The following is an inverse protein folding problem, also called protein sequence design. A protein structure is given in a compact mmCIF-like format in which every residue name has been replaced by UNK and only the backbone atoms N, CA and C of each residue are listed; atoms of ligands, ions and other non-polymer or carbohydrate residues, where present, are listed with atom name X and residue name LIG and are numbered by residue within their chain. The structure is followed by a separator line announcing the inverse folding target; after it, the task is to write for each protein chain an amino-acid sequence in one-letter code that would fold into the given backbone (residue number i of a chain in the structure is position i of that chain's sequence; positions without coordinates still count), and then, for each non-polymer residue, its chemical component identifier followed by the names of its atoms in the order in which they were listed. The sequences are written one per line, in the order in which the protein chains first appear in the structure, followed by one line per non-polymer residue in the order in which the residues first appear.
data_IF_418436230020
#
_entry.id   IF_418436230020
#
_cell.length_a   1.000
_cell.length_b   1.000
_cell.length_c   1.000
_cell.angle_alpha   90.00
_cell.angle_beta   90.00
_cell.angle_gamma   90.00
#
_symmetry.space_group_name_H-M   'P 1'
#
loop_
_entity.id
_entity.type
_entity.pdbx_description
1 polymer ?
#
# COMPACT_ATOMS: atom_id res chain seq x y z
N UNK A 1 -23.01 -8.59 -12.07
CA UNK A 1 -24.37 -7.84 -11.92
C UNK A 1 -24.08 -6.69 -12.72
N UNK A 2 -25.06 -6.84 -14.06
CA UNK A 2 -25.49 -5.55 -15.19
C UNK A 2 -26.07 -4.63 -14.57
N UNK A 3 -25.27 -3.49 -14.17
CA UNK A 3 -26.11 -2.14 -14.16
C UNK A 3 -26.12 -1.38 -15.47
N UNK A 4 -27.31 -1.70 -15.89
CA UNK A 4 -27.81 -0.54 -16.99
C UNK A 4 -28.39 0.71 -16.41
N UNK A 5 -27.74 1.97 -16.32
CA UNK A 5 -28.56 3.32 -15.53
C UNK A 5 -28.86 3.96 -16.96
N UNK A 6 -29.95 4.67 -17.25
CA UNK A 6 -30.32 5.41 -17.75
C UNK A 6 -31.10 6.51 -17.18
N UNK A 7 -29.89 8.15 -17.16
CA UNK A 7 -30.39 8.77 -16.53
C UNK A 7 -29.78 9.85 -17.44
N UNK A 8 -30.57 11.78 -17.56
CA UNK A 8 -29.90 12.46 -17.97
C UNK A 8 -29.02 13.30 -16.87
N UNK A 9 -27.77 13.79 -17.21
CA UNK A 9 -27.26 14.28 -16.43
C UNK A 9 -26.04 15.45 -17.34
N UNK A 10 -26.61 16.57 -17.64
CA UNK A 10 -25.80 17.24 -18.36
C UNK A 10 -25.11 17.74 -17.20
N UNK A 11 -23.81 17.77 -17.90
CA UNK A 11 -22.12 18.22 -17.21
C UNK A 11 -21.76 17.37 -16.20
N UNK A 12 -21.39 16.43 -16.73
CA UNK A 12 -20.05 16.19 -16.59
C UNK A 12 -19.36 14.60 -16.50
N UNK A 13 -19.74 14.17 -17.64
CA UNK A 13 -19.37 12.77 -17.82
C UNK A 13 -20.16 12.52 -19.95
N UNK A 14 -18.88 12.69 -20.33
CA UNK A 14 -19.36 12.18 -21.93
C UNK A 14 -19.74 10.72 -22.06
N UNK A 15 -20.94 10.46 -21.57
CA UNK A 15 -21.23 9.41 -21.51
C UNK A 15 -21.99 9.01 -23.43
N UNK A 16 -21.38 8.64 -24.07
CA UNK A 16 -21.72 9.13 -25.50
C UNK A 16 -22.82 8.50 -25.94
N UNK A 17 -23.70 9.04 -26.82
CA UNK A 17 -25.02 8.55 -27.03
C UNK A 17 -25.22 7.73 -28.12
N UNK A 18 -24.16 6.33 -27.62
CA UNK A 18 -23.77 5.39 -28.42
C UNK A 18 -24.87 3.97 -28.01
N UNK A 19 -25.29 3.75 -28.80
CA UNK A 19 -25.84 2.02 -28.97
C UNK A 19 -24.79 1.29 -28.79
N UNK A 20 -24.92 0.75 -27.21
CA UNK A 20 -23.49 0.07 -27.03
C UNK A 20 -23.86 -0.33 -25.79
N UNK A 21 -22.54 -1.34 -24.89
CA UNK A 21 -22.89 -1.41 -23.27
C UNK A 21 -21.52 -1.13 -22.96
N UNK A 22 -20.70 -0.76 -22.09
CA UNK A 22 -19.87 0.02 -21.08
C UNK A 22 -19.42 -1.30 -20.49
N UNK A 23 -18.02 -1.68 -20.66
CA UNK A 23 -17.32 -2.45 -20.02
C UNK A 23 -16.51 -2.25 -18.81
N UNK A 24 -16.29 -2.94 -17.93
CA UNK A 24 -15.11 -2.16 -17.34
C UNK A 24 -14.68 -3.52 -16.23
N UNK A 25 -13.22 -3.44 -16.56
CA UNK A 25 -12.32 -4.75 -16.72
C UNK A 25 -11.63 -4.26 -14.89
N UNK A 26 -11.92 -5.34 -13.95
CA UNK A 26 -11.12 -4.99 -12.84
C UNK A 26 -10.87 -5.97 -12.17
N UNK A 27 -10.25 -6.17 -11.03
CA UNK A 27 -10.16 -7.23 -10.04
C UNK A 27 -11.11 -7.66 -9.61
N UNK A 28 -11.40 -8.63 -8.85
CA UNK A 28 -12.36 -9.38 -8.38
C UNK A 28 -12.73 -8.99 -7.12
N UNK A 29 -11.60 -8.22 -6.27
CA UNK A 29 -11.77 -7.57 -5.17
C UNK A 29 -12.01 -5.77 -5.24
N UNK A 30 -11.63 -5.43 -6.23
CA UNK A 30 -11.89 -4.16 -6.93
C UNK A 30 -13.17 -3.78 -6.53
N UNK A 31 -13.92 -2.91 -5.79
CA UNK A 31 -15.39 -2.07 -6.52
C UNK A 31 -15.17 -1.46 -7.66
N UNK A 32 -15.68 -1.47 -8.70
CA UNK A 32 -15.73 -1.02 -9.72
C UNK A 32 -15.92 0.54 -9.63
N UNK A 33 -15.61 1.35 -10.48
CA UNK A 33 -15.99 2.66 -10.01
C UNK A 33 -15.30 3.71 -11.37
N UNK A 34 -15.39 4.98 -11.23
CA UNK A 34 -14.60 5.96 -11.76
C UNK A 34 -13.03 6.06 -11.94
N UNK A 35 -12.68 4.62 -11.02
CA UNK A 35 -11.07 4.99 -11.23
C UNK A 35 -10.67 3.72 -12.17
N UNK A 36 -12.13 3.11 -12.71
CA UNK A 36 -11.74 1.55 -13.52
C UNK A 36 -11.42 2.19 -14.62
N UNK A 37 -10.74 1.13 -15.78
CA UNK A 37 -10.80 1.42 -17.32
C UNK A 37 -12.34 0.75 -17.87
N UNK A 38 -13.17 1.67 -18.16
CA UNK A 38 -13.85 1.99 -19.49
C UNK A 38 -13.91 1.24 -20.40
N UNK A 39 -14.78 0.25 -21.24
CA UNK A 39 -14.35 0.25 -23.10
C UNK A 39 -15.92 0.71 -23.10
N UNK A 40 -15.62 0.89 -24.59
CA UNK A 40 -17.49 0.88 -24.99
C UNK A 40 -17.64 -0.37 -26.20
N UNK A 41 -18.45 -1.21 -26.03
CA UNK A 41 -19.31 -2.13 -26.95
C UNK A 41 -19.64 -1.60 -27.81
N UNK A 42 -19.82 -1.32 -29.28
CA UNK A 42 -20.40 -0.57 -29.79
C UNK A 42 -21.80 -1.68 -30.42
N UNK A 43 -23.11 -1.09 -30.91
CA UNK A 43 -23.74 -2.41 -31.85
C UNK A 43 -23.23 -2.32 -33.20
N UNK A 44 -23.32 -3.95 -33.63
CA UNK A 44 -22.22 -4.31 -34.98
C UNK A 44 -20.84 -4.26 -35.13
N UNK A 45 -20.59 -4.33 -33.67
CA UNK A 45 -18.84 -4.46 -33.39
C UNK A 45 -18.52 -5.87 -32.55
N UNK A 46 -17.70 -6.20 -32.65
CA UNK A 46 -16.91 -7.37 -31.73
C UNK A 46 -15.86 -6.33 -31.27
N UNK A 47 -15.74 -5.80 -29.90
CA UNK A 47 -14.91 -5.86 -29.02
C UNK A 47 -13.84 -7.06 -28.38
N UNK A 48 -12.76 -7.44 -28.67
CA UNK A 48 -11.76 -7.90 -28.32
C UNK A 48 -10.96 -7.32 -27.67
N UNK A 49 -10.60 -7.79 -26.39
CA UNK A 49 -9.63 -7.01 -24.91
C UNK A 49 -8.43 -8.10 -24.78
N UNK A 50 -7.51 -7.74 -24.83
CA UNK A 50 -6.62 -8.50 -24.65
C UNK A 50 -5.82 -7.86 -23.13
N UNK A 51 -5.99 -9.01 -22.21
CA UNK A 51 -5.56 -8.77 -20.79
C UNK A 51 -4.30 -8.78 -20.48
N UNK A 52 -3.02 -7.71 -19.96
CA UNK A 52 -1.81 -8.34 -19.36
C UNK A 52 -1.95 -8.23 -18.14
N UNK A 53 -2.00 -9.21 -17.01
CA UNK A 53 -1.93 -8.75 -15.95
C UNK A 53 -0.18 -8.34 -14.93
N UNK A 54 -0.12 -7.13 -14.27
CA UNK A 54 1.03 -7.16 -14.27
C UNK A 54 0.97 -7.06 -12.40
N UNK A 55 1.82 -8.03 -11.56
CA UNK A 55 1.70 -7.62 -10.29
C UNK A 55 3.04 -6.64 -9.57
N UNK A 56 2.57 -6.24 -8.84
CA UNK A 56 3.69 -5.52 -8.10
C UNK A 56 3.40 -5.70 -6.75
N UNK A 57 5.05 -6.29 -6.07
CA UNK A 57 4.90 -6.32 -4.88
C UNK A 57 5.86 -5.84 -4.48
N UNK A 58 5.45 -4.87 -2.98
CA UNK A 58 6.72 -4.05 -2.17
C UNK A 58 6.69 -5.05 -0.73
N UNK A 59 8.10 -5.19 0.11
CA UNK A 59 8.10 -5.19 1.69
C UNK A 59 6.97 -4.34 1.96
N UNK A 60 6.37 -5.09 3.27
CA UNK A 60 6.14 -4.50 4.24
C UNK A 60 6.94 -3.86 5.17
N UNK A 61 6.31 -3.15 6.03
CA UNK A 61 6.83 -2.73 7.05
C UNK A 61 7.85 -1.43 6.92
N UNK A 62 8.61 -0.85 5.70
CA UNK A 62 8.92 0.04 5.50
C UNK A 62 7.97 1.50 5.58
N UNK A 63 9.23 2.27 6.09
CA UNK A 63 8.42 3.73 6.78
C UNK A 63 9.33 4.64 5.71
N UNK A 64 8.60 5.71 5.29
CA UNK A 64 9.66 6.93 4.87
C UNK A 64 8.44 8.38 5.33
N UNK A 65 9.18 9.25 5.48
CA UNK A 65 8.55 10.48 6.18
C UNK A 65 7.59 11.51 4.75
N UNK A 66 6.53 11.64 5.27
CA UNK A 66 6.20 12.37 4.35
C UNK A 66 6.11 13.88 4.68
N UNK A 67 6.04 15.03 3.71
CA UNK A 67 6.22 16.36 3.45
C UNK A 67 5.47 17.05 4.74
N UNK A 68 5.33 16.36 5.63
CA UNK A 68 4.60 16.66 6.75
C UNK A 68 5.64 16.21 8.22
N UNK A 69 7.30 15.72 7.64
CA UNK A 69 7.87 14.94 8.30
C UNK A 69 7.72 13.83 9.53
N UNK A 70 6.38 13.57 9.44
CA UNK A 70 6.18 12.62 9.78
C UNK A 70 6.28 10.98 9.13
N UNK A 71 6.76 9.90 10.48
CA UNK A 71 6.83 8.48 9.51
C UNK A 71 5.49 8.01 9.16
N UNK A 72 5.39 7.41 7.69
CA UNK A 72 4.15 7.07 7.46
C UNK A 72 4.83 5.80 6.66
N UNK A 73 3.76 4.66 6.29
CA UNK A 73 3.85 3.22 5.85
C UNK A 73 4.29 3.83 3.61
N UNK A 74 4.99 3.50 3.46
CA UNK A 74 5.06 3.01 2.26
C UNK A 74 4.21 2.30 1.37
N UNK A 75 3.56 1.32 1.99
CA UNK A 75 2.39 0.53 1.50
C UNK A 75 1.62 -0.27 2.65
N UNK A 76 0.58 0.03 2.47
CA UNK A 76 -0.22 -0.85 3.17
C UNK A 76 -0.50 -2.33 2.92
N UNK A 77 -0.06 -3.15 4.04
CA UNK A 77 -0.21 -4.53 3.66
C UNK A 77 -2.14 -4.69 4.26
N UNK A 78 -2.19 -5.97 3.88
CA UNK A 78 -3.58 -6.80 4.21
C UNK A 78 -4.23 -6.39 5.56
N UNK A 79 -3.14 -6.77 6.12
CA UNK A 79 -3.34 -6.97 7.57
C UNK A 79 -3.51 -5.49 8.27
N UNK A 80 -3.22 -4.53 7.57
CA UNK A 80 -3.44 -3.02 7.83
C UNK A 80 -4.39 -2.58 7.64
N UNK A 81 -5.30 -3.12 6.73
CA UNK A 81 -6.09 -2.41 6.27
C UNK A 81 -7.12 -1.77 6.97
N UNK A 82 -7.08 -0.33 6.50
CA UNK A 82 -7.95 0.93 6.92
C UNK A 82 -9.21 0.89 6.63
N UNK A 83 -10.30 0.54 5.84
CA UNK A 83 -11.40 0.86 5.22
C UNK A 83 -12.53 0.06 5.75
N UNK A 84 -13.22 1.30 5.64
CA UNK A 84 -14.35 0.46 6.77
C UNK A 84 -15.62 0.39 6.15
N UNK A 85 -15.67 -0.13 4.66
CA UNK A 85 -16.58 -0.96 4.24
C UNK A 85 -16.02 -1.98 3.03
N UNK A 86 -15.06 -1.72 3.19
CA UNK A 86 -14.30 -3.06 2.14
C UNK A 86 -13.15 -3.88 2.72
N UNK A 87 -13.40 -5.25 2.69
CA UNK A 87 -12.67 -6.13 3.31
C UNK A 87 -11.03 -6.19 3.03
N UNK A 88 -11.09 -5.88 1.87
CA UNK A 88 -8.77 -5.57 1.11
C UNK A 88 -8.82 -4.49 0.54
N UNK A 89 -7.67 -4.02 1.25
CA UNK A 89 -7.19 -2.50 1.11
C UNK A 89 -6.42 -2.83 -0.71
N UNK A 90 -7.46 -1.54 -1.32
CA UNK A 90 -7.36 -1.52 -2.64
C UNK A 90 -7.06 -0.19 -3.12
N UNK A 91 -6.27 0.69 -4.25
CA UNK A 91 -6.80 1.55 -4.65
C UNK A 91 -8.17 2.34 -4.29
N UNK A 92 -8.65 1.16 -5.80
CA UNK A 92 -10.15 1.19 -6.24
C UNK A 92 -11.18 1.50 -4.92
N UNK A 93 -10.84 0.57 -3.94
CA UNK A 93 -12.02 0.37 -2.66
C UNK A 93 -11.53 1.61 -1.48
N UNK A 94 -9.99 2.10 -1.88
CA UNK A 94 -10.00 3.16 -1.12
C UNK A 94 -10.64 4.43 -1.17
N UNK A 95 -10.74 4.69 -2.45
CA UNK A 95 -11.68 5.89 -3.40
C UNK A 95 -13.06 5.19 -3.24
N UNK A 96 -13.30 4.41 -3.26
CA UNK A 96 -14.65 3.71 -3.07
C UNK A 96 -15.26 4.34 -1.74
N UNK A 97 -14.57 3.63 -0.76
CA UNK A 97 -14.43 3.85 1.09
C UNK A 97 -14.89 5.00 1.09
N UNK A 98 -13.95 6.32 0.77
CA UNK A 98 -14.06 7.69 0.78
C UNK A 98 -15.57 8.15 0.08
N UNK A 99 -15.63 7.71 -1.11
CA UNK A 99 -17.30 8.18 -1.56
C UNK A 99 -18.28 7.65 -0.89
N UNK A 100 -18.43 6.92 -0.43
CA UNK A 100 -19.24 6.36 0.45
C UNK A 100 -19.57 7.22 1.71
N UNK A 101 -17.96 7.68 2.71
CA UNK A 101 -17.90 8.17 3.74
C UNK A 101 -18.45 10.03 3.58
N UNK A 102 -18.15 10.28 1.90
CA UNK A 102 -18.64 11.37 1.54
C UNK A 102 -20.46 11.48 1.67
N UNK A 103 -20.64 10.42 0.58
CA UNK A 103 -22.63 10.09 0.28
C UNK A 103 -22.86 10.35 1.75
N UNK A 104 -22.67 9.70 2.81
CA UNK A 104 -23.28 9.29 3.97
C UNK A 104 -23.00 10.95 4.84
N UNK A 105 -22.12 11.30 4.70
CA UNK A 105 -21.98 12.69 5.44
C UNK A 105 -22.19 14.16 4.50
N UNK A 106 -22.62 13.76 3.66
CA UNK A 106 -23.38 14.76 2.74
C UNK A 106 -24.96 14.98 2.65
N UNK A 107 -25.23 13.69 2.41
CA UNK A 107 -26.30 13.30 2.31
C UNK A 107 -27.39 12.36 3.07
N UNK A 108 -26.88 11.14 3.85
CA UNK A 108 -27.06 10.76 5.34
C UNK A 108 -27.52 9.30 4.38
N UNK A 109 -27.37 8.95 3.18
CA UNK A 109 -27.53 7.54 2.79
C UNK A 109 -26.75 7.60 1.18
N UNK A 110 -27.31 5.55 1.25
CA UNK A 110 -26.54 5.32 -0.18
C UNK A 110 -27.31 5.24 -1.10
N UNK A 111 -26.96 5.12 -2.46
CA UNK A 111 -27.54 4.56 -3.29
C UNK A 111 -27.49 3.52 -4.05
N UNK A 112 -28.75 3.14 -4.95
CA UNK A 112 -28.20 1.88 -5.13
C UNK A 112 -27.19 0.40 -5.32
N UNK A 113 -26.36 1.21 -6.17
CA UNK A 113 -24.67 0.97 -6.80
C UNK A 113 -24.05 0.53 -5.34
N UNK A 114 -24.31 1.10 -3.97
CA UNK A 114 -24.02 0.38 -2.88
C UNK A 114 -24.97 -0.19 -1.74
N UNK A 115 -26.14 -0.76 -2.22
CA UNK A 115 -26.87 -1.73 -1.65
C UNK A 115 -26.59 -2.83 -0.97
N UNK A 116 -25.48 -3.91 -1.45
CA UNK A 116 -25.26 -4.37 -0.56
C UNK A 116 -24.29 -4.33 0.70
N UNK A 117 -23.26 -2.54 0.81
CA UNK A 117 -23.02 -2.36 1.69
C UNK A 117 -23.96 -1.46 2.87
N UNK A 118 -24.90 -0.81 2.38
CA UNK A 118 -26.41 -0.67 2.78
C UNK A 118 -26.74 -1.18 3.78
N UNK A 119 -26.97 -2.41 3.25
CA UNK A 119 -27.72 -3.73 4.04
C UNK A 119 -26.62 -3.96 5.06
N UNK A 120 -25.39 -4.38 4.73
CA UNK A 120 -24.54 -4.97 5.30
C UNK A 120 -23.66 -3.69 6.79
N UNK A 121 -23.96 -2.78 6.84
CA UNK A 121 -24.09 -1.79 7.38
C UNK A 121 -24.65 -0.79 8.36
N UNK A 122 -26.02 -2.05 7.76
CA UNK A 122 -27.64 -0.93 8.09
C UNK A 122 -27.59 0.88 8.03
N UNK A 123 -26.94 0.71 6.89
CA UNK A 123 -26.60 2.32 6.27
C UNK A 123 -28.24 2.65 5.70
N UNK A 124 -29.28 3.95 5.58
CA UNK A 124 -30.07 4.11 5.13
C UNK A 124 -29.89 4.53 3.48
N UNK A 125 -30.52 3.69 2.27
CA UNK A 125 -30.83 3.45 1.56
C UNK A 125 -31.33 4.92 0.89
N UNK A 126 -30.86 5.79 -0.10
CA UNK A 126 -31.04 6.85 -1.20
C UNK A 126 -32.78 6.56 -1.36
N UNK A 127 -33.74 7.24 -0.98
CA UNK A 127 -34.93 7.53 -1.84
C UNK A 127 -34.69 8.35 -3.16
N UNK A 128 -35.56 8.26 -3.83
CA UNK A 128 -35.76 8.81 -5.52
C UNK A 128 -35.23 10.29 -4.84
N UNK A 129 -36.25 11.16 -4.13
CA UNK A 129 -36.10 12.54 -3.87
C UNK A 129 -34.59 13.07 -3.15
N UNK A 130 -33.48 12.06 -2.49
CA UNK A 130 -32.69 11.86 -1.81
C UNK A 130 -31.86 11.73 -2.57
N UNK A 131 -31.93 11.70 -3.88
CA UNK A 131 -30.87 11.14 -5.11
C UNK A 131 -30.61 12.57 -5.14
N UNK A 132 -31.09 13.68 -5.47
CA UNK A 132 -31.19 15.07 -6.19
C UNK A 132 -30.19 16.10 -4.92
N UNK A 133 -30.00 15.17 -3.51
CA UNK A 133 -28.62 15.73 -2.40
C UNK A 133 -27.33 14.96 -3.70
N UNK A 134 -27.11 14.05 -3.74
CA UNK A 134 -26.43 13.25 -4.02
C UNK A 134 -25.77 13.85 -5.40
N UNK A 135 -26.48 14.48 -6.53
CA UNK A 135 -26.63 15.36 -7.71
C UNK A 135 -25.82 16.00 -7.39
N UNK A 136 -26.64 16.62 -6.96
CA UNK A 136 -25.68 18.16 -6.39
C UNK A 136 -24.93 18.45 -5.81
N UNK A 137 -24.24 17.33 -4.82
CA UNK A 137 -22.72 17.30 -4.23
C UNK A 137 -21.94 16.07 -5.13
N UNK A 138 -22.38 15.67 -6.76
CA UNK A 138 -21.63 14.94 -7.08
C UNK A 138 -20.22 15.37 -7.85
N UNK A 139 -19.65 16.90 -7.40
CA UNK A 139 -18.25 17.04 -8.05
C UNK A 139 -17.42 16.85 -6.45
N UNK A 140 -18.15 17.10 -5.34
CA UNK A 140 -17.43 16.98 -3.77
C UNK A 140 -17.79 15.08 -3.53
N UNK A 141 -18.57 14.45 -4.44
CA UNK A 141 -18.43 13.02 -4.29
C UNK A 141 -17.70 12.41 -4.96
N UNK A 142 -17.20 12.64 -6.03
CA UNK A 142 -16.69 12.11 -7.48
C UNK A 142 -15.02 11.90 -7.04
N UNK A 143 -14.44 11.47 -6.06
CA UNK A 143 -13.56 11.63 -5.40
C UNK A 143 -12.48 10.47 -6.03
N UNK A 144 -11.71 10.85 -6.88
CA UNK A 144 -10.75 9.80 -7.75
C UNK A 144 -9.67 10.45 -7.52
N UNK A 145 -8.91 10.76 -6.25
CA UNK A 145 -7.59 11.20 -6.28
C UNK A 145 -7.98 11.50 -4.83
N UNK A 146 -6.49 11.83 -4.04
CA UNK A 146 -6.38 12.41 -2.92
C UNK A 146 -6.81 13.55 -2.94
N UNK A 147 -7.77 14.05 -1.30
CA UNK A 147 -8.09 15.31 -1.41
C UNK A 147 -7.99 15.72 0.33
N UNK A 148 -7.82 17.05 0.68
CA UNK A 148 -7.75 17.45 1.79
C UNK A 148 -8.63 18.61 1.74
N UNK A 149 -9.64 18.65 2.47
CA UNK A 149 -10.53 20.17 2.33
C UNK A 149 -10.93 19.71 4.23
N UNK A 150 -11.00 21.11 4.82
CA UNK A 150 -11.38 21.17 6.64
C UNK A 150 -12.27 20.27 6.56
N UNK A 151 -13.10 20.14 6.02
CA UNK A 151 -14.53 19.17 6.57
C UNK A 151 -13.97 17.22 6.10
N UNK A 152 -13.15 17.27 4.91
CA UNK A 152 -13.13 15.91 4.28
C UNK A 152 -12.34 15.98 4.15
N UNK A 153 -11.28 14.46 4.30
CA UNK A 153 -10.04 14.31 4.08
C UNK A 153 -10.34 12.70 3.27
N UNK A 154 -9.52 12.29 2.30
CA UNK A 154 -9.07 10.88 1.54
C UNK A 154 -8.12 11.19 1.56
N UNK A 155 -6.92 10.07 1.70
CA UNK A 155 -5.57 10.01 1.13
C UNK A 155 -5.35 8.34 1.53
N UNK A 156 -5.54 7.77 0.06
CA UNK A 156 -5.20 6.23 -0.65
C UNK A 156 -3.61 6.30 -0.81
N UNK A 157 -3.19 5.48 0.18
CA UNK A 157 -1.64 4.77 0.29
C UNK A 157 -1.59 3.46 -0.65
N UNK A 158 -0.65 3.47 -1.16
CA UNK A 158 -0.27 2.21 -2.07
C UNK A 158 -0.86 1.09 -1.37
N UNK A 159 -1.52 0.46 -1.90
CA UNK A 159 -1.32 -1.24 -0.98
C UNK A 159 0.28 -2.22 -1.46
N UNK A 160 0.70 -2.85 -0.41
CA UNK A 160 2.20 -3.62 -0.79
C UNK A 160 1.56 -4.74 -1.92
N UNK A 161 0.80 -5.29 -1.82
CA UNK A 161 0.50 -6.11 -3.41
C UNK A 161 -0.66 -5.35 -3.92
N UNK A 162 -0.20 -4.68 -5.35
CA UNK A 162 -1.32 -4.81 -6.31
C UNK A 162 -1.20 -5.41 -7.86
N UNK A 163 -2.41 -5.96 -8.05
CA UNK A 163 -2.50 -6.71 -9.76
C UNK A 163 -3.20 -5.21 -10.31
N UNK A 164 -2.26 -4.54 -11.21
CA UNK A 164 -2.55 -3.67 -12.52
C UNK A 164 -2.63 -4.98 -13.67
N UNK A 165 -4.12 -4.62 -14.44
CA UNK A 165 -4.66 -5.13 -15.88
C UNK A 165 -3.95 -3.77 -16.91
N UNK A 166 -3.11 -4.00 -17.35
CA UNK A 166 -3.12 -3.25 -19.08
C UNK A 166 -4.15 -3.87 -20.27
N UNK A 167 -4.90 -3.11 -20.98
CA UNK A 167 -5.68 -4.09 -21.64
C UNK A 167 -5.53 -3.21 -22.60
N UNK A 168 -5.57 -4.20 -24.12
CA UNK A 168 -5.45 -3.69 -25.26
C UNK A 168 -6.59 -3.90 -25.84
N UNK A 169 -7.89 -3.19 -26.18
CA UNK A 169 -9.27 -2.93 -26.61
C UNK A 169 -8.92 -2.96 -28.59
N UNK A 170 -9.61 -3.64 -29.18
CA UNK A 170 -9.57 -3.57 -30.06
C UNK A 170 -11.02 -3.92 -30.97
N UNK A 171 -11.34 -3.23 -31.95
CA UNK A 171 -12.49 -3.05 -32.00
C UNK A 171 -12.97 -3.41 -33.55
N UNK A 172 -14.26 -4.30 -33.89
CA UNK A 172 -13.87 -4.93 -35.01
C UNK A 172 -15.11 -5.52 -35.57
N UNK A 173 -15.45 -4.61 -36.86
CA UNK A 173 -17.15 -4.61 -37.65
C UNK A 173 -17.23 -6.15 -37.80
N UNK A 174 -18.35 -6.24 -37.13
CA UNK A 174 -19.22 -7.64 -37.65
C UNK A 174 -19.95 -7.72 -38.88
N UNK A 175 -19.41 -8.43 -39.77
CA UNK A 175 -19.79 -8.49 -41.57
C UNK A 175 -21.10 -9.86 -41.29
N UNK A 176 -21.82 -9.41 -42.12
CA UNK A 176 -22.89 -10.25 -41.91
C UNK A 176 -22.54 -12.01 -42.76
N UNK A 177 -21.54 -11.90 -43.13
CA UNK A 177 -20.64 -13.24 -43.21
C UNK A 177 -20.14 -13.98 -42.25
N UNK A 178 -19.99 -13.38 -41.15
CA UNK A 178 -19.21 -13.46 -39.59
C UNK A 178 -20.87 -14.48 -38.79
N UNK A 179 -21.81 -13.81 -38.82
CA UNK A 179 -22.68 -14.53 -38.40
C UNK A 179 -24.18 -14.71 -38.54
N UNK A 180 -24.36 -15.96 -39.13
CA UNK A 180 -25.69 -15.93 -40.56
C UNK A 180 -26.89 -15.70 -39.97
N UNK A 181 -27.70 -15.64 -38.01
CA UNK A 181 -28.65 -15.64 -37.70
C UNK A 181 -28.70 -14.79 -36.71
N UNK A 182 -28.31 -13.87 -36.89
CA UNK A 182 -28.38 -12.70 -35.77
C UNK A 182 -28.72 -11.62 -36.22
N UNK A 183 -30.05 -11.00 -35.33
CA UNK A 183 -30.81 -10.03 -35.65
C UNK A 183 -30.20 -8.69 -35.92
N UNK A 184 -30.65 -7.49 -36.70
CA UNK A 184 -29.79 -5.89 -37.43
C UNK A 184 -29.13 -5.56 -36.23
N UNK A 185 -29.27 -5.50 -34.86
CA UNK A 185 -28.46 -5.45 -33.81
C UNK A 185 -27.23 -6.45 -33.09
N UNK A 186 -26.57 -7.18 -33.62
CA UNK A 186 -25.48 -7.61 -32.69
C UNK A 186 -24.13 -6.96 -32.22
N UNK A 187 -23.97 -7.80 -30.99
CA UNK A 187 -22.40 -7.27 -30.05
C UNK A 187 -21.61 -8.59 -29.91
N UNK A 188 -20.77 -8.43 -30.22
CA UNK A 188 -19.46 -9.49 -29.87
C UNK A 188 -18.61 -8.94 -28.34
N UNK A 189 -18.49 -9.87 -28.03
CA UNK A 189 -17.32 -9.52 -27.00
C UNK A 189 -16.50 -10.58 -26.87
N UNK A 190 -14.92 -10.06 -26.99
CA UNK A 190 -14.13 -11.44 -26.59
C UNK A 190 -12.90 -10.79 -25.36
N UNK A 191 -12.90 -11.48 -24.18
CA UNK A 191 -11.95 -11.21 -22.99
C UNK A 191 -11.08 -12.06 -23.08
N UNK A 192 -9.51 -12.30 -23.19
CA UNK A 192 -8.37 -13.15 -23.23
C UNK A 192 -7.32 -12.86 -22.82
N UNK A 193 -6.83 -13.35 -21.88
CA UNK A 193 -5.42 -13.56 -21.68
C UNK A 193 -4.20 -12.83 -22.66
N UNK A 194 -3.46 -11.86 -22.88
CA UNK A 194 -2.63 -11.52 -23.80
C UNK A 194 -1.43 -12.76 -23.96
N UNK A 195 -1.04 -13.31 -23.04
CA UNK A 195 0.43 -14.14 -22.64
C UNK A 195 -0.62 -15.45 -21.63
N UNK A 196 0.12 -16.36 -21.31
CA UNK A 196 0.09 -17.48 -20.24
C UNK A 196 0.80 -17.56 -19.32
N UNK A 197 1.88 -16.23 -19.23
CA UNK A 197 2.69 -15.67 -18.12
C UNK A 197 2.49 -14.25 -17.83
N UNK A 198 2.59 -13.93 -16.99
CA UNK A 198 2.18 -12.52 -16.56
C UNK A 198 3.63 -11.88 -15.33
N UNK A 199 3.99 -10.25 -15.67
CA UNK A 199 5.22 -9.94 -15.07
C UNK A 199 4.96 -9.94 -13.44
N UNK A 200 5.70 -9.78 -12.86
CA UNK A 200 5.94 -9.90 -11.30
C UNK A 200 7.27 -8.50 -11.29
N UNK A 201 6.36 -7.39 -10.69
CA UNK A 201 7.69 -6.72 -10.43
C UNK A 201 7.70 -6.65 -8.88
N UNK A 202 9.07 -7.04 -7.98
CA UNK A 202 9.51 -7.05 -6.99
C UNK A 202 10.39 -6.07 -6.39
N UNK A 203 9.71 -4.84 -5.32
CA UNK A 203 10.50 -3.77 -4.90
C UNK A 203 11.26 -4.40 -3.67
N UNK A 204 12.51 -4.29 -4.25
CA UNK A 204 13.93 -4.38 -2.63
C UNK A 204 14.40 -2.93 -2.04
N UNK A 205 14.55 -3.47 -0.95
CA UNK A 205 15.45 -2.25 -0.45
C UNK A 205 16.77 -2.06 -0.76
N UNK A 206 17.28 -0.69 -1.15
CA UNK A 206 18.33 -0.95 -1.64
C UNK A 206 19.77 -1.02 -1.08
N UNK A 207 19.46 -0.76 0.39
CA UNK A 207 20.24 -0.80 1.24
C UNK A 207 19.29 -1.63 2.71
N UNK A 208 20.16 -2.79 3.12
CA UNK A 208 19.81 -3.56 3.85
C UNK A 208 20.66 -3.55 5.14
N UNK A 209 20.66 -3.97 6.38
CA UNK A 209 21.29 -3.98 7.47
C UNK A 209 22.49 -5.04 7.16
N UNK A 210 22.59 -5.84 6.53
CA UNK A 210 23.08 -6.91 6.06
C UNK A 210 24.02 -6.45 4.94
N UNK A 211 23.69 -5.41 4.13
CA UNK A 211 24.77 -4.40 3.03
C UNK A 211 25.41 -3.42 3.85
N UNK A 212 24.70 -2.56 5.08
CA UNK A 212 25.86 -1.48 5.49
C UNK A 212 26.94 -2.64 6.51
N UNK A 213 26.74 -3.83 7.07
CA UNK A 213 27.64 -4.11 7.63
C UNK A 213 28.63 -4.64 6.31
N UNK A 214 28.44 -5.45 4.88
CA UNK A 214 29.04 -5.85 4.75
C UNK A 214 30.20 -4.64 3.74
N UNK A 215 29.50 -3.24 3.87
CA UNK A 215 30.23 -2.09 3.28
C UNK A 215 31.34 -1.42 4.23
N UNK A 216 30.88 -1.67 5.61
CA UNK A 216 31.62 -0.70 7.09
C UNK A 216 32.70 -2.11 6.87
N UNK A 217 32.27 -2.91 6.66
CA UNK A 217 33.26 -3.98 6.72
C UNK A 217 34.50 -4.15 5.85
N UNK A 218 34.19 -4.23 4.69
CA UNK A 218 35.31 -3.82 3.29
C UNK A 218 35.78 -2.68 3.30
N UNK A 219 35.04 -1.85 4.27
CA UNK A 219 36.05 -0.60 4.32
C UNK A 219 37.31 -0.55 5.48
N UNK A 220 36.83 -1.16 6.47
CA UNK A 220 37.79 -1.48 7.66
C UNK A 220 38.55 -2.50 7.21
N UNK A 221 38.16 -3.58 6.52
CA UNK A 221 39.40 -4.87 6.01
C UNK A 221 40.54 -4.07 5.29
N UNK A 222 40.22 -2.66 3.92
CA UNK A 222 41.23 -2.65 3.18
C UNK A 222 42.14 -1.51 3.58
N UNK A 223 41.18 0.06 4.72
CA UNK A 223 42.31 0.73 5.06
C UNK A 223 42.97 0.10 6.29
N UNK A 224 42.37 -0.43 6.81
CA UNK A 224 43.11 -0.66 8.55
C UNK A 224 43.74 -2.23 8.25
N UNK A 225 43.30 -3.30 7.31
CA UNK A 225 43.67 -4.71 7.86
C UNK A 225 42.95 -5.11 8.74
N UNK A 226 42.10 -4.62 9.39
CA UNK A 226 41.94 -4.75 10.90
C UNK A 226 40.13 -6.15 10.38
N UNK A 227 39.83 -7.34 11.28
CA UNK A 227 39.06 -7.91 10.78
C UNK A 227 38.10 -7.85 12.34
N UNK A 228 37.24 -8.35 12.61
CA UNK A 228 36.28 -8.93 13.43
C UNK A 228 36.54 -9.05 14.73
N UNK A 229 37.52 -10.48 14.22
CA UNK A 229 38.37 -11.17 15.02
C UNK A 229 39.75 -10.16 15.69
N UNK A 230 40.25 -9.31 14.81
CA UNK A 230 41.06 -8.03 15.61
C UNK A 230 40.56 -7.01 16.24
N UNK A 231 39.28 -7.02 16.60
CA UNK A 231 38.57 -5.97 17.65
C UNK A 231 38.49 -6.72 18.63
N UNK A 232 37.75 -8.16 18.64
CA UNK A 232 37.47 -9.03 20.03
C UNK A 232 39.50 -9.53 20.41
N UNK A 233 40.17 -8.99 19.87
CA UNK A 233 41.32 -9.41 20.60
C UNK A 233 41.91 -8.30 21.17
N UNK A 234 41.82 -6.92 20.41
CA UNK A 234 41.98 -5.71 21.63
C UNK A 234 40.55 -5.59 22.91
N UNK A 235 39.40 -5.83 22.60
CA UNK A 235 38.85 -6.08 23.29
C UNK A 235 39.38 -7.27 24.64
N UNK A 236 40.09 -8.22 24.06
CA UNK A 236 40.51 -8.95 25.13
C UNK A 236 41.59 -8.74 25.95
N UNK A 237 42.61 -8.36 25.56
CA UNK A 237 43.77 -7.33 25.57
C UNK A 237 43.52 -6.59 26.64
N UNK A 238 42.36 -5.71 26.32
CA UNK A 238 42.18 -4.41 27.12
C UNK A 238 41.21 -4.79 28.69
N UNK A 239 40.57 -6.17 28.18
CA UNK A 239 40.02 -6.57 29.71
C UNK A 239 40.88 -7.17 30.46
N UNK A 240 42.05 -8.05 30.00
CA UNK A 240 43.07 -8.44 30.99
C UNK A 240 44.14 -7.08 31.39
N UNK A 241 44.21 -5.81 30.90
CA UNK A 241 44.90 -5.61 31.00
C UNK A 241 44.39 -4.30 32.11
N UNK A 242 42.68 -4.33 32.47
CA UNK A 242 42.22 -3.54 33.18
C UNK A 242 42.34 -4.64 34.50
N UNK A 243 42.00 -5.94 34.26
CA UNK A 243 41.94 -6.80 35.56
C UNK A 243 43.59 -6.73 35.56
N UNK A 244 44.29 -6.70 35.38
CA UNK A 244 45.66 -6.52 36.14
C UNK A 244 45.58 -5.26 36.82
N UNK A 245 45.41 -4.21 36.12
CA UNK A 245 45.51 -3.04 37.18
C UNK A 245 44.65 -2.71 38.15
N UNK A 246 43.46 -3.59 38.25
CA UNK A 246 42.45 -3.87 39.86
C UNK A 246 43.28 -4.90 40.55
N UNK A 247 44.14 -5.40 40.06
CA UNK A 247 44.62 -6.55 40.86
C UNK A 247 45.91 -6.16 41.32
N UNK A 248 46.82 -5.21 40.78
CA UNK A 248 47.67 -4.80 41.36
C UNK A 248 47.30 -3.59 42.64
N UNK A 249 45.99 -2.65 41.85
CA UNK A 249 45.12 -1.51 43.23
C UNK A 249 44.80 -2.51 44.47
N UNK A 250 44.26 -3.68 44.13
CA UNK A 250 43.87 -4.43 45.62
C UNK A 250 45.43 -5.07 46.35
N UNK A 251 46.66 -5.53 45.29
CA UNK A 251 47.98 -5.41 46.29
C UNK A 251 48.01 -4.28 46.98
N UNK A 252 48.21 -3.02 46.34
CA UNK A 252 48.64 -1.56 46.99
C UNK A 252 47.86 -1.47 48.46
N UNK A 253 46.73 -1.80 48.06
CA UNK A 253 45.48 -1.57 49.10
C UNK A 253 45.53 -2.11 50.43
N UNK A 254 46.03 -3.70 50.76
CA UNK A 254 46.34 -5.03 51.13
C UNK A 254 47.89 -4.59 51.98
N UNK A 255 48.87 -4.14 50.81
CA UNK A 255 49.97 -3.35 51.63
C UNK A 255 49.41 -2.51 52.74
N UNK A 256 49.27 -1.41 52.28
CA UNK A 256 48.80 -0.27 53.17
C UNK A 256 48.05 -0.19 54.55
N UNK A 257 47.14 -1.89 54.28
CA UNK A 257 46.66 -2.12 55.89
C UNK A 257 47.37 -2.83 56.62
N UNK A 258 48.51 -3.70 56.05
CA UNK A 258 49.62 -4.40 57.09
C UNK A 258 50.65 -3.26 57.32
N UNK A 259 50.98 -2.22 57.10
CA UNK A 259 51.68 -1.11 57.05
C UNK A 259 50.94 -0.34 58.37
N UNK A 260 49.96 -0.13 58.45
CA UNK A 260 49.04 0.58 59.44
C UNK A 260 49.22 -0.12 60.72
N UNK A 261 48.72 -1.99 60.34
CA UNK A 261 48.60 -2.60 61.61
C UNK A 261 50.28 -2.54 62.20
N UNK A 262 51.57 -2.86 61.17
CA UNK A 262 52.64 -2.68 62.24
C UNK A 262 52.77 -1.68 62.90
N UNK A 263 52.75 -0.50 62.37
CA UNK A 263 52.77 0.91 62.89
C UNK A 263 51.94 0.63 63.88
N UNK A 264 50.45 0.35 63.89
CA UNK A 264 49.87 0.77 65.22
C UNK A 264 50.41 -0.54 66.63
N UNK A 265 51.05 -1.48 66.17
CA UNK A 265 51.83 -2.92 67.33
C UNK A 265 52.98 -2.22 67.48
N UNK A 266 53.58 -1.44 66.53
CA UNK A 266 54.89 -0.55 67.10
C UNK A 266 54.87 0.11 68.35
N UNK A 267 53.88 1.14 68.44
CA UNK A 267 53.77 1.92 69.61
C UNK A 267 53.29 1.37 70.58
N UNK A 268 52.71 0.11 70.99
CA UNK A 268 52.38 -0.55 71.95
C UNK A 268 53.38 -0.99 72.35
N UNK A 269 54.61 -1.55 72.26
CA UNK A 269 55.74 -2.09 72.87
C UNK A 269 56.43 -1.38 73.36
N UNK A 270 56.49 0.21 73.70
CA UNK A 270 57.88 1.61 74.41
C UNK A 270 56.92 2.47 75.65
N UNK A 271 56.45 1.56 77.00
CA UNK A 271 56.15 1.95 77.89
C UNK A 271 56.43 0.61 78.65
#
# INVERSE_FOLDING_TARGET
MFMITQDDMRNSTRIVNSNGMMVLIHHRMDYPGLNTNMYTLQVNHELEIAIKPELIQKPAGLQHRNKEKQLVPVCIAEDQNTLEYFSVYRYSNCYANCRIKAMIRLCGCLPFIYDNIAESYNISRCEIEHLSCIQRNAKLIGIVKDIQNENFSCSCRTPCENMNYDNSPNLISLTKASLPNTTDKSAAIKVYMYSQTFQILLTLSAADETYLLASVGGIFSLFLGCSFLSVVEIVYFVYLYCRAIFARKRHEIQTDDTTNEIFVNGRRRVY
#
